data_IF_885996669998
#
_entry.id   IF_885996669998
#
_cell.length_a   1.000
_cell.length_b   1.000
_cell.length_c   1.000
_cell.angle_alpha   90.00
_cell.angle_beta   90.00
_cell.angle_gamma   90.00
#
_symmetry.space_group_name_H-M   'P 1'
#
loop_
_entity.id
_entity.type
_entity.pdbx_description
1 polymer ?
#
# COMPACT_ATOMS: atom_id res chain seq x y z
N UNK A 1 -11.45 4.02 -13.45
CA UNK A 1 -11.26 4.23 -12.66
C UNK A 1 -9.57 4.32 -12.87
N UNK A 2 -8.96 5.56 -11.90
CA UNK A 2 -7.12 5.11 -12.73
C UNK A 2 -7.28 6.22 -13.84
N UNK A 3 -7.89 7.26 -13.92
CA UNK A 3 -7.69 7.67 -15.09
C UNK A 3 -6.86 8.77 -15.48
N UNK A 4 -5.94 9.20 -14.03
CA UNK A 4 -4.69 10.04 -14.09
C UNK A 4 -3.32 10.01 -14.77
N UNK A 5 -2.71 11.08 -16.00
CA UNK A 5 -1.62 10.61 -16.61
C UNK A 5 -0.68 11.29 -15.93
N UNK A 6 0.41 10.73 -16.76
CA UNK A 6 1.47 11.26 -16.42
C UNK A 6 1.30 12.98 -16.75
N UNK A 7 1.08 13.33 -17.69
CA UNK A 7 1.10 14.66 -18.66
C UNK A 7 0.25 15.49 -17.68
N UNK A 8 -1.00 15.32 -16.88
CA UNK A 8 -1.66 16.23 -15.99
C UNK A 8 -0.82 16.09 -14.69
N UNK A 9 -0.41 15.27 -14.47
CA UNK A 9 0.85 15.45 -13.42
C UNK A 9 2.10 16.52 -12.97
N UNK A 10 2.78 16.09 -14.18
CA UNK A 10 3.81 16.28 -14.53
C UNK A 10 4.94 15.48 -13.54
N UNK A 11 5.84 15.83 -13.53
CA UNK A 11 6.79 15.09 -12.75
C UNK A 11 6.63 14.75 -11.52
N UNK A 12 6.77 13.83 -10.95
CA UNK A 12 6.42 13.62 -9.41
C UNK A 12 7.93 12.72 -8.51
N UNK A 13 8.24 13.42 -7.61
CA UNK A 13 9.12 13.56 -6.97
C UNK A 13 8.71 11.93 -5.70
N UNK A 14 8.28 12.14 -4.57
CA UNK A 14 7.13 11.96 -4.18
C UNK A 14 5.19 11.28 -4.11
N UNK A 15 5.16 10.15 -4.17
CA UNK A 15 4.21 9.38 -3.64
C UNK A 15 3.95 9.56 -2.09
N UNK A 16 3.03 9.86 -1.42
CA UNK A 16 2.78 9.17 -0.09
C UNK A 16 1.14 8.53 -0.14
N UNK A 17 1.67 7.08 -0.02
CA UNK A 17 0.13 6.39 0.24
C UNK A 17 -0.46 6.14 1.52
N UNK A 18 -1.26 6.71 2.31
CA UNK A 18 -2.22 6.36 3.45
C UNK A 18 -3.13 5.87 3.06
N UNK A 19 -3.43 4.77 3.25
CA UNK A 19 -4.15 4.06 3.24
C UNK A 19 -5.27 3.74 1.69
N UNK A 20 -4.58 4.26 0.76
CA UNK A 20 -5.20 3.97 -0.23
C UNK A 20 -5.22 2.43 -1.38
N UNK A 21 -4.18 1.52 -0.72
CA UNK A 21 -4.39 0.55 -1.23
C UNK A 21 -5.25 -0.60 -0.95
N UNK A 22 -4.64 -0.14 0.66
CA UNK A 22 -5.66 -0.91 1.53
C UNK A 22 -7.32 -0.48 1.80
N UNK A 23 -7.73 -0.16 0.91
CA UNK A 23 -8.88 1.14 0.44
C UNK A 23 -9.92 -0.17 -0.53
N UNK A 24 -8.87 -0.54 -1.49
CA UNK A 24 -9.24 -1.97 -2.61
C UNK A 24 -9.72 -3.19 -2.42
N UNK A 25 -10.48 -3.96 -3.21
CA UNK A 25 -10.25 -5.35 -3.08
C UNK A 25 -9.32 -5.96 -3.75
N UNK A 26 -9.19 -7.05 -3.71
CA UNK A 26 -7.86 -7.79 -4.31
C UNK A 26 -7.47 -7.97 -5.59
N UNK A 27 -8.73 -7.62 -6.33
CA UNK A 27 -8.84 -7.51 -7.81
C UNK A 27 -8.36 -6.14 -8.43
N UNK A 28 -8.67 -5.35 -7.59
CA UNK A 28 -8.67 -3.51 -7.94
C UNK A 28 -7.11 -3.44 -7.89
N UNK A 29 -6.59 -4.03 -6.56
CA UNK A 29 -4.99 -3.47 -5.97
C UNK A 29 -3.86 -3.40 -6.84
N UNK A 30 -4.23 -4.81 -8.11
CA UNK A 30 -2.98 -5.18 -9.05
C UNK A 30 -3.19 -3.72 -9.81
N UNK A 31 -4.80 -3.51 -10.48
CA UNK A 31 -4.86 -2.43 -11.49
C UNK A 31 -4.21 -0.62 -10.98
N UNK A 32 -4.60 -0.85 -9.34
CA UNK A 32 -4.05 0.69 -8.33
C UNK A 32 -2.11 0.17 -8.25
N UNK A 33 -1.62 -0.71 -8.58
CA UNK A 33 -0.05 -0.57 -8.48
C UNK A 33 0.26 -0.28 -9.75
N UNK A 34 -0.41 -0.79 -10.92
CA UNK A 34 0.16 -0.48 -12.43
C UNK A 34 -0.04 1.20 -12.64
N UNK A 35 -0.92 1.89 -11.98
CA UNK A 35 -1.80 2.98 -12.12
C UNK A 35 -0.85 4.01 -11.58
N UNK A 36 0.02 3.20 -10.44
CA UNK A 36 0.87 4.39 -9.51
C UNK A 36 2.72 3.99 -10.58
N UNK A 37 2.66 2.94 -10.51
CA UNK A 37 3.98 2.94 -11.68
C UNK A 37 3.91 3.33 -13.32
N UNK A 38 2.39 3.71 -13.46
CA UNK A 38 2.58 4.31 -14.64
C UNK A 38 3.13 6.29 -14.85
N UNK A 39 2.03 6.34 -13.14
CA UNK A 39 2.30 7.81 -13.60
C UNK A 39 3.56 8.86 -12.31
N UNK A 40 4.83 7.53 -12.18
CA UNK A 40 5.89 8.41 -11.87
C UNK A 40 7.04 7.95 -12.58
N UNK A 41 8.34 8.33 -12.68
CA UNK A 41 9.79 8.28 -13.12
C UNK A 41 10.76 7.53 -11.94
N UNK A 42 11.69 7.15 -12.94
CA UNK A 42 12.88 6.72 -12.58
C UNK A 42 13.63 7.81 -11.13
N UNK A 43 13.59 7.13 -10.20
CA UNK A 43 13.90 7.98 -8.56
C UNK A 43 13.05 8.45 -7.81
N UNK A 44 11.86 8.34 -8.49
CA UNK A 44 10.43 8.62 -7.74
C UNK A 44 10.61 8.28 -6.24
N UNK A 45 10.13 8.76 -5.17
CA UNK A 45 10.53 7.99 -3.74
C UNK A 45 8.85 7.88 -3.49
N UNK A 46 8.51 6.56 -3.00
CA UNK A 46 6.93 6.20 -2.63
C UNK A 46 6.91 5.88 -1.11
N UNK A 47 6.30 6.37 -0.32
CA UNK A 47 5.80 5.72 1.42
C UNK A 47 4.61 5.45 0.90
N UNK A 48 4.36 4.01 1.60
CA UNK A 48 3.23 3.55 1.84
C UNK A 48 3.16 2.72 2.67
N UNK A 49 2.05 2.72 3.56
CA UNK A 49 1.60 2.14 5.08
C UNK A 49 0.36 0.82 4.97
N UNK A 50 0.70 -0.03 5.75
CA UNK A 50 -0.62 -1.12 5.10
C UNK A 50 -1.25 -1.72 6.58
N UNK A 51 -1.85 -2.41 6.51
CA UNK A 51 -2.85 -3.10 8.18
C UNK A 51 -2.29 -4.33 7.26
N UNK A 52 -1.63 -5.30 8.28
CA UNK A 52 -1.87 -6.75 8.28
C UNK A 52 -2.69 -7.31 9.40
N UNK A 53 -4.08 -8.40 9.64
CA UNK A 53 -4.02 -8.74 10.54
C UNK A 53 -4.91 -9.98 10.47
N UNK A 54 -5.77 -10.57 11.43
CA UNK A 54 -6.11 -11.65 11.33
C UNK A 54 -7.34 -11.38 12.59
N UNK A 55 -8.92 -12.16 12.23
CA UNK A 55 -9.31 -12.61 10.61
C UNK A 55 -9.41 -11.35 9.92
N UNK A 56 -9.40 -12.28 8.52
CA UNK A 56 -9.77 -11.30 7.11
C UNK A 56 -11.12 -10.55 7.36
N UNK A 57 -10.93 -9.69 6.69
CA UNK A 57 -12.09 -8.98 6.94
C UNK A 57 -13.07 -8.47 5.34
N UNK A 58 -14.24 -8.86 4.82
CA UNK A 58 -15.10 -8.59 3.68
C UNK A 58 -15.07 -7.15 2.89
N UNK A 59 -14.71 -5.94 4.33
CA UNK A 59 -14.97 -4.96 3.90
C UNK A 59 -14.10 -3.95 4.39
N UNK A 60 -12.93 -2.71 3.67
CA UNK A 60 -11.77 -2.24 3.97
C UNK A 60 -11.76 -1.50 5.46
N UNK A 61 -10.78 -0.87 5.26
CA UNK A 61 -9.60 -1.19 4.89
C UNK A 61 -9.07 -2.99 5.14
N UNK A 62 -8.43 -3.76 3.95
CA UNK A 62 -8.23 -5.09 3.63
C UNK A 62 -6.97 -5.10 3.78
N UNK A 63 -6.35 -6.20 4.62
CA UNK A 63 -5.42 -6.25 4.78
C UNK A 63 -4.60 -6.72 4.24
N UNK A 64 -3.29 -6.43 4.00
CA UNK A 64 -2.13 -6.24 3.16
C UNK A 64 -0.88 -6.19 3.32
N UNK A 65 -0.13 -7.58 3.53
CA UNK A 65 1.25 -7.64 3.96
C UNK A 65 2.20 -7.65 3.25
N UNK A 66 3.04 -7.38 4.12
CA UNK A 66 4.90 -7.64 3.35
C UNK A 66 4.77 -8.61 1.96
N UNK A 67 4.25 -9.49 1.92
CA UNK A 67 4.78 -10.23 0.63
C UNK A 67 3.80 -9.76 -0.52
N UNK A 68 2.08 -9.23 -0.10
CA UNK A 68 1.11 -8.68 -1.20
C UNK A 68 2.54 -7.32 -2.19
N UNK A 69 2.88 -6.29 -1.21
CA UNK A 69 3.91 -5.27 -1.63
C UNK A 69 4.92 -5.79 -2.57
N UNK A 70 5.71 -6.82 -2.29
CA UNK A 70 6.89 -7.01 -2.99
C UNK A 70 6.34 -7.75 -4.07
N UNK A 71 5.49 -8.78 -4.13
CA UNK A 71 4.22 -9.10 -5.14
C UNK A 71 3.73 -7.75 -6.52
N UNK A 72 3.18 -6.95 -5.78
CA UNK A 72 2.99 -5.72 -6.78
C UNK A 72 3.79 -4.68 -7.08
N UNK A 73 4.85 -4.13 -6.34
CA UNK A 73 5.36 -3.32 -6.37
C UNK A 73 7.37 -3.68 -7.19
N UNK A 74 7.39 -4.89 -6.64
CA UNK A 74 8.68 -5.60 -6.32
C UNK A 74 9.50 -5.46 -8.03
N UNK A 75 8.85 -5.37 -9.04
CA UNK A 75 8.92 -5.82 -10.48
C UNK A 75 9.40 -3.99 -10.66
N UNK A 76 8.96 -2.61 -10.15
CA UNK A 76 9.06 -1.43 -10.75
C UNK A 76 9.74 -0.60 -9.59
N UNK A 77 10.07 -0.99 -8.62
CA UNK A 77 10.36 -0.23 -7.23
C UNK A 77 11.24 -1.78 -6.25
N UNK A 78 12.43 -0.63 -6.48
CA UNK A 78 13.38 -0.84 -5.08
C UNK A 78 12.14 -1.29 -3.53
N UNK A 79 12.29 -2.38 -2.71
CA UNK A 79 11.25 -2.33 -1.73
C UNK A 79 11.87 -2.50 -0.71
N UNK A 80 11.79 -1.27 0.34
CA UNK A 80 12.39 -1.72 1.76
C UNK A 80 10.80 -1.54 2.76
N UNK A 81 11.09 -2.59 3.83
CA UNK A 81 10.13 -2.72 4.95
C UNK A 81 11.11 -1.81 6.05
N UNK A 82 10.42 -0.75 6.38
CA UNK A 82 10.92 0.21 7.49
C UNK A 82 10.51 0.17 8.91
N UNK A 83 9.42 -0.32 8.31
CA UNK A 83 8.42 -0.39 10.09
C UNK A 83 7.31 -1.77 9.75
N UNK A 84 7.62 -2.32 10.84
CA UNK A 84 6.24 -3.03 11.38
C UNK A 84 6.13 -2.83 12.88
N UNK A 85 4.81 -2.18 13.09
CA UNK A 85 4.51 -2.17 14.45
C UNK A 85 3.28 -2.65 14.74
N UNK A 86 3.43 -3.98 15.95
CA UNK A 86 2.21 -4.67 16.46
C UNK A 86 1.31 -3.20 16.99
N UNK A 87 0.00 -3.16 16.60
CA UNK A 87 -1.01 -2.15 16.94
C UNK A 87 -2.25 -2.59 17.76
N UNK A 88 -2.07 -3.19 19.16
CA UNK A 88 -2.87 -3.89 19.95
C UNK A 88 -3.96 -3.38 20.54
N UNK A 89 -3.97 -2.22 20.36
CA UNK A 89 -4.65 -1.18 20.73
C UNK A 89 -5.34 -0.04 19.58
N UNK A 90 -5.68 -0.76 18.38
CA UNK A 90 -5.84 -0.42 17.57
C UNK A 90 -7.41 -0.05 17.52
N UNK A 91 -8.22 1.02 17.24
CA UNK A 91 -9.65 0.89 16.90
C UNK A 91 -10.13 -0.67 16.31
N UNK A 92 -9.51 -0.94 15.26
CA UNK A 92 -9.93 -1.83 14.02
C UNK A 92 -10.46 -3.62 15.06
N UNK A 93 -8.98 -3.72 16.37
CA UNK A 93 -8.77 -4.77 16.59
C UNK A 93 -10.12 -4.70 17.31
N UNK A 94 -10.58 -3.81 18.62
CA UNK A 94 -11.63 -3.93 19.35
C UNK A 94 -13.60 -4.30 18.29
N UNK A 95 -13.40 -3.14 17.42
CA UNK A 95 -14.70 -3.31 16.61
C UNK A 95 -14.97 -4.30 15.69
N UNK A 96 -13.60 -4.55 15.14
CA UNK A 96 -13.95 -6.09 14.61
C UNK A 96 -13.53 -7.58 15.14
N UNK A 97 -13.10 -7.45 16.36
CA UNK A 97 -12.93 -8.55 16.83
C UNK A 97 -11.42 -9.12 16.18
N UNK A 98 -10.67 -8.70 15.96
CA UNK A 98 -8.89 -8.89 15.47
C UNK A 98 -8.59 -9.88 16.39
N UNK A 99 -7.91 -10.50 15.85
CA UNK A 99 -6.46 -11.27 17.34
C UNK A 99 -5.39 -10.66 16.98
N UNK A 100 -4.97 -10.23 16.02
CA UNK A 100 -3.72 -9.27 15.42
C UNK A 100 -3.93 -7.99 14.64
N UNK A 101 -3.00 -6.80 14.85
CA UNK A 101 -3.16 -5.89 13.71
C UNK A 101 -1.80 -5.38 13.91
N UNK A 102 -0.91 -5.70 12.77
CA UNK A 102 0.25 -4.59 12.31
C UNK A 102 0.38 -3.84 11.91
N UNK A 103 1.00 -2.49 11.88
CA UNK A 103 1.05 -1.85 10.28
C UNK A 103 1.67 -1.53 10.16
N UNK A 104 2.34 -1.62 8.89
CA UNK A 104 3.48 -2.12 8.30
C UNK A 104 3.65 -0.64 7.42
N UNK A 105 5.24 0.14 7.40
CA UNK A 105 5.34 0.81 6.59
C UNK A 105 6.76 0.42 5.43
N UNK A 106 6.24 0.96 4.19
CA UNK A 106 7.49 0.71 3.16
C UNK A 106 8.06 1.86 2.46
N UNK A 107 9.21 2.40 2.12
CA UNK A 107 9.98 3.18 1.22
C UNK A 107 10.19 1.93 0.22
N UNK A 108 9.84 2.63 -1.21
CA UNK A 108 9.63 2.20 -2.69
C UNK A 108 10.55 3.22 -3.03
N UNK A 109 11.55 2.54 -4.12
CA UNK A 109 12.03 3.46 -5.21
C UNK A 109 11.94 3.21 -6.62
N UNK A 110 11.16 3.91 -7.49
CA UNK A 110 11.25 3.63 -8.91
C UNK A 110 12.75 3.31 -9.66
N UNK A 111 12.70 2.37 -10.50
CA UNK A 111 13.73 1.63 -10.97
C UNK A 111 13.85 2.96 -12.31
#
# INVERSE_FOLDING_TARGET
IFKLTPEALGPVDLVYDRAALIAFPYDMRRRYAEAITRLVGPGTRYFINTLEYHPRLSTPPFTVGPEEIVDRFGHAFEVEHVAAEPRPSHRMVEKFGLTSLVEHGFLLRAR
#
